data_IF_977715578822
#
_entry.id   IF_977715578822
#
_cell.length_a   1.000
_cell.length_b   1.000
_cell.length_c   1.000
_cell.angle_alpha   90.00
_cell.angle_beta   90.00
_cell.angle_gamma   90.00
#
_symmetry.space_group_name_H-M   'P 1'
#
loop_
_entity.id
_entity.type
_entity.pdbx_description
1 polymer ?
#
# COMPACT_ATOMS: atom_id res chain seq x y z
N UNK A 1 4.92 15.07 16.88
CA UNK A 1 4.95 13.33 16.33
C UNK A 1 4.52 12.80 15.94
N UNK A 2 3.83 13.31 15.04
CA UNK A 2 3.16 12.81 13.77
C UNK A 2 3.93 12.35 12.76
N UNK A 3 5.06 12.61 12.52
CA UNK A 3 5.96 11.90 11.72
C UNK A 3 6.61 10.84 12.21
N UNK A 4 6.63 10.76 13.46
CA UNK A 4 7.41 9.57 14.45
C UNK A 4 6.55 8.42 13.84
N UNK A 5 5.43 9.04 13.92
CA UNK A 5 4.12 7.97 13.86
C UNK A 5 4.37 7.01 12.69
N UNK A 6 3.89 7.87 11.57
CA UNK A 6 4.26 7.66 9.73
C UNK A 6 5.51 6.91 9.66
N UNK A 7 6.39 6.91 10.33
CA UNK A 7 8.01 6.48 9.81
C UNK A 7 7.54 4.85 10.75
N UNK A 8 7.04 4.72 12.02
CA UNK A 8 6.85 3.53 13.18
C UNK A 8 5.88 2.41 12.24
N UNK A 9 4.70 2.86 11.30
CA UNK A 9 3.73 2.79 11.43
C UNK A 9 3.96 1.91 9.82
N UNK A 10 4.89 3.22 8.76
CA UNK A 10 5.32 2.13 7.41
C UNK A 10 6.60 1.37 7.97
N UNK A 11 7.35 1.16 8.76
CA UNK A 11 8.27 0.44 8.77
C UNK A 11 7.94 -0.91 9.21
N UNK A 12 7.00 -0.88 10.03
CA UNK A 12 5.89 -2.09 11.18
C UNK A 12 5.69 -2.82 9.68
N UNK A 13 4.66 -1.87 8.80
CA UNK A 13 4.12 -2.79 7.56
C UNK A 13 4.80 -3.14 6.72
N UNK A 14 6.05 -2.62 6.48
CA UNK A 14 7.25 -2.76 5.64
C UNK A 14 7.86 -4.32 6.17
N UNK A 15 7.84 -4.40 7.48
CA UNK A 15 8.70 -5.47 8.04
C UNK A 15 7.74 -7.08 7.99
N UNK A 16 6.68 -6.83 7.90
CA UNK A 16 5.66 -7.87 7.70
C UNK A 16 5.43 -8.31 6.74
N UNK A 17 5.02 -7.70 5.38
CA UNK A 17 5.22 -7.93 3.68
C UNK A 17 6.71 -8.85 3.78
N UNK A 18 7.78 -7.99 3.97
CA UNK A 18 8.86 -8.57 3.67
C UNK A 18 9.78 -9.51 3.99
N UNK A 19 8.95 -10.17 5.39
CA UNK A 19 9.43 -11.22 6.57
C UNK A 19 8.33 -12.41 6.62
N UNK A 20 7.08 -12.09 5.88
CA UNK A 20 5.78 -13.29 6.40
C UNK A 20 5.32 -13.30 5.39
N UNK A 21 5.14 -12.35 4.26
CA UNK A 21 4.47 -12.34 2.94
C UNK A 21 4.80 -14.08 2.35
N UNK A 22 6.49 -14.13 1.88
CA UNK A 22 7.31 -14.85 1.38
C UNK A 22 6.79 -15.81 2.16
N UNK A 23 6.69 -16.46 3.05
CA UNK A 23 6.85 -17.35 3.80
C UNK A 23 5.37 -17.93 3.68
N UNK A 24 4.24 -17.41 3.62
CA UNK A 24 2.89 -18.10 3.63
C UNK A 24 2.82 -18.59 2.19
N UNK A 25 3.63 -17.36 0.98
CA UNK A 25 3.37 -18.02 -0.44
C UNK A 25 4.16 -19.17 -0.42
N UNK A 26 5.34 -19.56 0.05
CA UNK A 26 5.92 -20.42 -0.23
C UNK A 26 5.23 -22.38 0.01
N UNK A 27 4.83 -21.79 1.56
CA UNK A 27 4.02 -22.99 2.54
C UNK A 27 2.76 -23.22 1.40
N UNK A 28 1.94 -22.38 0.93
CA UNK A 28 0.62 -22.77 0.41
C UNK A 28 0.22 -22.03 -1.13
N UNK A 29 1.26 -22.31 -1.48
CA UNK A 29 1.30 -21.30 -3.26
C UNK A 29 0.60 -19.88 -3.23
N UNK A 30 -0.01 -19.52 -4.64
CA UNK A 30 -1.10 -18.38 -4.47
C UNK A 30 -2.15 -18.10 -3.57
N UNK A 31 -2.64 -19.37 -3.11
CA UNK A 31 -3.55 -18.92 -1.92
C UNK A 31 -3.10 -18.53 -0.67
N UNK A 32 -1.52 -19.23 -0.42
CA UNK A 32 -1.13 -18.18 0.03
C UNK A 32 -0.93 -16.83 0.38
N UNK A 33 -0.07 -16.61 -1.04
CA UNK A 33 -0.20 -15.22 -1.24
C UNK A 33 -0.91 -14.51 -0.85
N UNK A 34 -2.42 -14.65 -1.50
CA UNK A 34 -3.72 -14.02 -1.24
C UNK A 34 -3.75 -13.61 0.74
N UNK A 35 -3.82 -14.90 1.02
CA UNK A 35 -4.44 -15.16 2.49
C UNK A 35 -3.44 -14.14 2.89
N UNK A 36 -2.19 -14.13 3.08
CA UNK A 36 -0.97 -13.02 3.47
C UNK A 36 -1.47 -11.38 3.23
N UNK A 37 -1.68 -11.43 1.78
CA UNK A 37 -1.77 -10.13 1.62
C UNK A 37 -3.23 -9.49 2.07
N UNK A 38 -4.14 -10.37 2.20
CA UNK A 38 -5.19 -9.91 2.99
C UNK A 38 -5.16 -9.92 4.62
N UNK A 39 -4.47 -10.52 5.09
CA UNK A 39 -4.20 -10.61 6.59
C UNK A 39 -3.58 -9.43 7.07
N UNK A 40 -2.14 -9.36 6.09
CA UNK A 40 -1.17 -8.45 6.81
C UNK A 40 -1.45 -7.25 5.86
N UNK A 41 -1.64 -6.72 4.63
CA UNK A 41 -2.29 -5.41 4.17
C UNK A 41 -3.48 -4.89 5.12
N UNK A 42 -4.60 -5.83 4.91
CA UNK A 42 -5.72 -5.19 5.67
C UNK A 42 -4.94 -4.95 7.27
N UNK A 43 -4.77 -5.43 8.42
CA UNK A 43 -4.69 -5.29 9.44
C UNK A 43 -3.86 -4.16 10.04
N UNK A 44 -2.45 -4.03 8.61
CA UNK A 44 -1.31 -2.96 8.90
C UNK A 44 -2.49 -1.49 8.56
N UNK A 45 -3.54 -1.46 7.22
CA UNK A 45 -4.26 -0.23 6.88
C UNK A 45 -5.37 -0.21 8.04
N UNK A 46 -5.57 -1.27 8.92
CA UNK A 46 -6.39 -0.35 9.77
C UNK A 46 -5.55 0.17 10.88
N UNK A 47 -4.60 -0.53 11.65
CA UNK A 47 -3.64 0.30 11.98
C UNK A 47 -3.16 1.05 12.31
N UNK A 48 -2.77 1.58 10.74
CA UNK A 48 -2.19 2.74 10.38
C UNK A 48 -3.72 4.08 9.93
N UNK A 49 -4.64 3.50 9.30
CA UNK A 49 -5.49 4.97 8.81
C UNK A 49 -6.39 4.81 10.13
N UNK A 50 -6.98 3.54 10.97
CA UNK A 50 -8.05 3.86 11.86
C UNK A 50 -7.58 4.15 13.25
N UNK A 51 -6.60 3.55 13.83
CA UNK A 51 -5.65 3.68 14.62
C UNK A 51 -5.23 4.91 14.77
N UNK A 52 -4.98 4.98 13.93
CA UNK A 52 -3.99 6.44 13.79
C UNK A 52 -2.46 6.46 13.51
N UNK A 53 -1.72 5.33 13.56
CA UNK A 53 0.11 5.26 13.76
C UNK A 53 0.33 6.38 12.67
N UNK A 54 -0.10 6.48 11.20
CA UNK A 54 0.37 6.83 9.97
C UNK A 54 -0.82 8.33 9.98
N UNK A 55 -0.28 9.76 9.74
CA UNK A 55 -0.76 10.65 9.64
C UNK A 55 -1.64 10.81 8.65
N UNK A 56 -2.65 10.60 8.18
CA UNK A 56 -3.39 10.32 7.15
C UNK A 56 -3.84 11.78 6.35
N UNK A 57 -2.94 12.85 6.36
CA UNK A 57 -3.05 13.78 6.00
C UNK A 57 -3.02 14.48 4.40
N UNK A 58 -2.97 13.29 3.78
CA UNK A 58 -2.52 13.31 2.32
C UNK A 58 -2.09 12.30 1.19
N UNK A 59 -1.88 12.09 0.23
CA UNK A 59 -1.56 11.06 -0.71
C UNK A 59 -0.26 10.43 -0.41
N UNK A 60 0.74 12.04 0.18
CA UNK A 60 2.35 11.33 0.56
C UNK A 60 2.34 10.50 1.58
N UNK A 61 1.49 10.09 2.29
CA UNK A 61 1.36 9.26 3.50
C UNK A 61 0.77 7.74 3.19
N UNK A 62 1.11 7.07 1.83
CA UNK A 62 0.14 6.01 1.48
C UNK A 62 1.38 4.84 2.17
N UNK A 63 0.50 3.54 2.86
CA UNK A 63 1.53 2.70 3.65
C UNK A 63 2.18 2.04 2.63
N UNK A 64 1.83 2.10 1.35
CA UNK A 64 2.24 1.14 0.11
C UNK A 64 3.57 2.07 -0.28
N UNK A 65 3.67 2.67 -0.06
CA UNK A 65 5.10 3.87 -0.37
C UNK A 65 6.23 3.34 0.74
N UNK A 66 5.61 3.63 1.73
CA UNK A 66 6.21 3.30 3.00
C UNK A 66 7.07 1.65 2.98
N UNK A 67 5.96 0.90 2.38
CA UNK A 67 6.29 -0.83 2.42
C UNK A 67 7.77 -1.03 1.36
N UNK A 68 7.54 0.07 -0.07
CA UNK A 68 8.35 -0.34 -1.12
C UNK A 68 9.27 0.23 -0.75
N UNK A 69 9.49 1.49 0.44
CA UNK A 69 11.27 2.18 0.64
C UNK A 69 11.56 0.70 1.71
N UNK A 70 10.81 0.39 2.79
CA UNK A 70 11.42 -0.73 3.22
C UNK A 70 11.97 -1.64 2.65
N UNK A 71 11.00 -2.18 1.60
CA UNK A 71 11.53 -3.50 0.90
C UNK A 71 12.55 -2.83 0.07
N UNK A 72 12.98 -2.15 -0.64
CA UNK A 72 14.19 -1.54 -1.28
C UNK A 72 15.27 -1.36 -0.54
N UNK A 73 14.97 -0.88 0.42
CA UNK A 73 16.51 -0.53 1.52
C UNK A 73 16.80 -1.97 2.09
N UNK A 74 15.81 -2.60 2.35
CA UNK A 74 15.99 -3.75 3.45
C UNK A 74 16.98 -5.08 2.16
N UNK A 75 16.62 -4.78 0.81
CA UNK A 75 17.38 -5.33 -0.22
C UNK A 75 18.67 -4.72 -0.66
N UNK A 76 18.90 -3.21 -0.17
CA UNK A 76 20.05 -2.35 -0.31
C UNK A 76 20.87 -3.25 0.68
N UNK A 77 20.59 -3.15 2.08
CA UNK A 77 21.32 -3.34 3.02
C UNK A 77 21.87 -4.66 3.40
N UNK A 78 21.02 -5.69 2.67
CA UNK A 78 21.42 -7.29 2.60
C UNK A 78 22.37 -7.26 1.46
N UNK A 79 22.23 -6.98 0.21
CA UNK A 79 22.44 -7.76 -1.07
C UNK A 79 23.90 -6.55 -2.13
N UNK A 80 24.02 -5.16 -1.11
CA UNK A 80 24.79 -3.68 -1.50
C UNK A 80 23.78 -2.94 -2.36
N UNK A 81 24.64 -1.91 -3.05
CA UNK A 81 23.97 -0.73 -3.94
C UNK A 81 23.29 -0.95 -5.22
N UNK A 82 23.94 -2.53 -5.64
CA UNK A 82 22.89 -3.15 -7.25
C UNK A 82 22.16 -3.57 -7.10
N UNK A 83 21.44 -3.97 -6.04
CA UNK A 83 20.22 -4.39 -5.52
C UNK A 83 19.07 -3.07 -5.81
N UNK A 84 19.68 -1.70 -5.67
CA UNK A 84 18.98 -0.77 -6.00
C UNK A 84 19.19 -0.38 -7.97
N UNK A 85 19.82 -0.65 -7.75
CA UNK A 85 19.94 -0.38 -9.89
C UNK A 85 19.25 -1.34 -10.47
N UNK A 86 19.08 -2.70 -9.87
CA UNK A 86 18.29 -3.66 -10.70
C UNK A 86 16.86 -4.41 -10.44
N UNK A 87 16.57 -3.09 -9.38
CA UNK A 87 14.96 -3.67 -8.91
C UNK A 87 14.36 -2.04 -9.56
N UNK A 88 15.07 -0.71 -9.95
CA UNK A 88 14.33 0.18 -11.02
C UNK A 88 13.19 -0.20 -12.15
N UNK A 89 13.47 -1.07 -12.33
CA UNK A 89 12.34 -1.60 -13.99
C UNK A 89 10.98 -1.72 -13.02
N UNK A 90 11.12 -2.89 -12.01
CA UNK A 90 10.23 -2.87 -10.89
C UNK A 90 9.24 -1.88 -10.60
N UNK A 91 10.24 -0.87 -10.14
CA UNK A 91 9.84 0.29 -8.80
C UNK A 91 9.33 1.39 -10.26
N UNK A 92 9.66 1.14 -11.51
CA UNK A 92 8.92 1.80 -12.48
C UNK A 92 7.84 1.69 -13.25
N UNK A 93 7.37 0.24 -12.41
CA UNK A 93 5.86 -0.20 -13.49
C UNK A 93 4.91 -0.32 -12.11
N UNK A 94 5.80 -0.35 -10.89
CA UNK A 94 4.90 -0.24 -9.73
C UNK A 94 4.44 1.39 -9.65
N UNK A 95 5.37 2.38 -10.08
CA UNK A 95 5.03 3.74 -10.17
C UNK A 95 4.03 3.82 -11.22
N UNK A 96 3.71 3.07 -12.31
CA UNK A 96 2.66 3.55 -12.99
C UNK A 96 1.47 3.12 -13.05
N UNK A 97 1.23 1.40 -12.16
CA UNK A 97 0.21 0.95 -12.18
C UNK A 97 -0.23 2.21 -10.70
N UNK A 98 0.73 2.54 -10.20
CA UNK A 98 -0.10 3.59 -8.51
C UNK A 98 -0.77 4.99 -8.87
N UNK A 99 -0.35 5.24 -10.42
CA UNK A 99 -0.49 6.64 -10.83
C UNK A 99 -1.86 5.85 -11.66
N UNK A 100 -1.92 4.85 -12.43
CA UNK A 100 -3.15 5.07 -12.81
C UNK A 100 -4.08 4.46 -11.96
N UNK A 101 -3.77 3.40 -11.00
CA UNK A 101 -4.86 3.71 -9.71
C UNK A 101 -5.17 4.74 -9.26
N UNK A 102 -4.75 5.55 -8.83
CA UNK A 102 -5.02 7.19 -8.18
C UNK A 102 -5.91 7.72 -9.30
N UNK A 103 -5.58 7.71 -10.38
CA UNK A 103 -6.00 8.49 -11.60
C UNK A 103 -7.60 8.04 -11.60
N UNK A 104 -7.67 5.92 -12.08
CA UNK A 104 -9.12 5.75 -11.46
C UNK A 104 -10.19 6.09 -10.16
N UNK A 105 -9.63 5.81 -8.66
CA UNK A 105 -9.78 6.15 -8.11
C UNK A 105 -10.64 7.79 -7.80
N UNK A 106 -9.49 8.71 -8.44
CA UNK A 106 -10.58 10.20 -8.89
C UNK A 106 -11.35 10.24 -9.54
N UNK A 107 -11.41 9.05 -10.39
CA UNK A 107 -12.90 9.50 -11.76
C UNK A 107 -13.99 8.38 -10.86
N UNK A 108 -14.00 7.38 -10.01
CA UNK A 108 -14.78 6.75 -9.11
C UNK A 108 -15.33 7.92 -8.16
N UNK A 109 -14.85 8.32 -7.94
CA UNK A 109 -15.13 9.30 -6.55
C UNK A 109 -16.48 10.46 -7.33
N UNK A 110 -15.43 11.17 -8.13
CA UNK A 110 -16.22 12.14 -9.19
C UNK A 110 -17.79 11.49 -9.39
N UNK A 111 -17.64 10.09 -9.85
CA UNK A 111 -18.83 9.71 -10.65
C UNK A 111 -20.17 9.20 -9.55
N UNK A 112 -19.38 8.60 -7.91
CA UNK A 112 -19.95 8.26 -7.04
C UNK A 112 -20.73 10.08 -6.74
N UNK A 113 -20.49 10.95 -6.42
CA UNK A 113 -20.41 12.45 -5.82
C UNK A 113 -21.64 13.34 -6.89
N UNK A 114 -21.77 12.78 -8.20
CA UNK A 114 -22.31 13.10 -9.06
C UNK A 114 -23.98 12.18 -9.24
N UNK A 115 -23.68 11.14 -8.73
CA UNK A 115 -24.73 10.52 -8.38
C UNK A 115 -25.55 10.42 -7.42
N UNK A 116 -24.82 10.81 -6.40
CA UNK A 116 -25.63 11.41 -5.47
C UNK A 116 -26.39 12.47 -5.46
N UNK A 117 -25.91 13.65 -6.36
CA UNK A 117 -26.36 14.84 -6.49
C UNK A 117 -27.79 14.49 -7.54
N UNK A 118 -27.57 13.28 -8.22
CA UNK A 118 -28.61 13.73 -9.18
C UNK A 118 -30.14 13.21 -8.08
N UNK A 119 -30.90 13.91 -8.24
CA UNK A 119 -32.44 13.89 -7.42
C UNK A 119 -32.84 12.29 -7.89
N UNK A 120 -32.87 11.54 -6.89
CA UNK A 120 -33.88 9.97 -7.10
C UNK A 120 -34.89 10.67 -7.97
N UNK A 121 -35.47 10.01 -9.24
CA UNK A 121 -36.53 10.58 -9.92
C UNK A 121 -37.11 9.51 -9.33
N UNK A 122 -37.98 9.83 -8.03
CA UNK A 122 -39.16 9.20 -7.82
C UNK A 122 -39.86 7.51 -8.45
N UNK A 123 -39.72 7.18 -8.27
CA UNK A 123 -40.38 5.64 -9.19
C UNK A 123 -41.84 5.58 -8.54
N UNK A 124 -42.49 6.65 -9.87
CA UNK A 124 -44.03 6.69 -9.68
C UNK A 124 -44.72 5.28 -10.05
#
# INVERSE_FOLDING_TARGET
>A
MKHLGTIIGTAIAGIFVMSVWGAFADAYGIGGGWFAGFIIIGTMWFLNHSVGLLNNGGAFVDMAAGIGMAGTMRDVFMQGGEAFTSCLPTLVVVLIGGMAGGFVAAKCEQYLEKKKAEPQKAEA
#
